data_IF_271938080072
#
_entry.id   IF_271938080072
#
_cell.length_a   1.000
_cell.length_b   1.000
_cell.length_c   1.000
_cell.angle_alpha   90.00
_cell.angle_beta   90.00
_cell.angle_gamma   90.00
#
_symmetry.space_group_name_H-M   'P 1'
#
loop_
_entity.id
_entity.type
_entity.pdbx_description
1 polymer ?
#
# COMPACT_ATOMS: atom_id res chain seq x y z
N UNK A 1 1.03 19.34 -6.69
CA UNK A 1 0.46 19.34 -4.84
C UNK A 1 1.64 20.10 -4.08
N UNK A 2 2.75 20.09 -4.18
CA UNK A 2 3.18 20.67 -2.51
C UNK A 2 3.24 22.15 -3.05
N UNK A 3 3.43 22.75 -4.00
CA UNK A 3 3.64 23.99 -4.48
C UNK A 3 2.67 25.02 -4.01
N UNK A 4 1.30 24.32 -3.94
CA UNK A 4 0.35 25.28 -2.88
C UNK A 4 -0.09 25.18 -2.20
N UNK A 5 0.78 24.20 -1.30
CA UNK A 5 0.84 24.45 0.09
C UNK A 5 2.13 25.07 0.56
N UNK A 6 3.38 25.05 0.05
CA UNK A 6 4.15 25.73 0.37
C UNK A 6 4.17 27.33 0.08
N UNK A 7 2.76 27.87 -0.15
CA UNK A 7 2.29 29.24 -1.12
C UNK A 7 2.29 30.51 0.28
N UNK A 8 2.75 31.42 0.28
CA UNK A 8 2.36 32.40 1.65
C UNK A 8 1.01 33.38 1.29
N UNK A 9 -0.34 33.72 1.56
CA UNK A 9 -0.92 32.67 2.32
C UNK A 9 -0.84 31.33 1.62
N UNK A 10 -1.20 30.11 3.00
CA UNK A 10 -1.18 28.54 1.77
C UNK A 10 -2.86 29.20 1.51
N UNK A 11 -2.18 28.24 0.23
CA UNK A 11 -3.61 28.24 -0.68
C UNK A 11 -4.48 27.04 -0.26
N UNK A 12 -5.61 26.88 -0.02
CA UNK A 12 -6.03 25.58 0.00
C UNK A 12 -6.35 24.31 -0.62
N UNK A 13 -6.19 23.28 -0.73
CA UNK A 13 -6.23 22.47 -1.73
C UNK A 13 -7.24 21.38 -1.85
N UNK A 14 -8.80 22.11 -2.65
CA UNK A 14 -9.64 21.15 -2.52
C UNK A 14 -9.42 20.00 -3.50
N UNK A 15 -9.72 18.58 -2.95
CA UNK A 15 -9.66 17.60 -3.99
C UNK A 15 -10.82 16.91 -4.33
N UNK A 16 -11.05 16.72 -5.45
CA UNK A 16 -12.54 16.50 -5.88
C UNK A 16 -12.53 15.33 -6.65
N UNK A 17 -13.08 14.00 -6.64
CA UNK A 17 -13.21 12.51 -7.04
C UNK A 17 -14.48 12.34 -7.79
N UNK A 18 -13.98 11.94 -8.97
CA UNK A 18 -15.35 11.77 -9.65
C UNK A 18 -15.25 9.31 -9.39
N UNK A 19 -16.69 9.48 -8.87
CA UNK A 19 -16.81 8.12 -8.50
C UNK A 19 -17.79 7.41 -8.93
N UNK A 20 -18.07 6.30 -8.94
CA UNK A 20 -19.43 5.43 -9.67
C UNK A 20 -20.10 4.94 -8.15
N UNK A 21 -21.18 4.61 -8.16
CA UNK A 21 -21.86 3.56 -7.26
C UNK A 21 -22.91 2.92 -7.79
N UNK A 22 -23.20 1.73 -7.43
CA UNK A 22 -24.27 1.25 -7.62
C UNK A 22 -26.03 1.39 -7.59
N UNK A 23 -26.30 2.72 -6.87
CA UNK A 23 -27.51 3.04 -6.52
C UNK A 23 -27.22 4.62 -7.04
N UNK A 24 -26.49 5.39 -7.18
CA UNK A 24 -26.40 6.58 -7.32
C UNK A 24 -25.87 6.27 -9.25
N UNK A 25 -25.05 5.76 -9.64
CA UNK A 25 -24.68 5.92 -10.85
C UNK A 25 -23.43 6.35 -11.52
N UNK A 26 -23.19 7.04 -11.98
CA UNK A 26 -21.61 7.49 -12.83
C UNK A 26 -21.95 9.04 -12.33
N UNK A 27 -20.46 9.76 -12.18
CA UNK A 27 -20.35 11.36 -11.92
C UNK A 27 -20.56 11.29 -10.38
N UNK A 28 -20.46 10.66 -9.91
CA UNK A 28 -20.74 11.34 -8.04
C UNK A 28 -19.49 12.01 -7.47
N UNK A 29 -19.70 13.48 -7.26
CA UNK A 29 -18.18 14.13 -7.03
C UNK A 29 -18.32 13.91 -5.43
N UNK A 30 -17.07 13.80 -4.96
CA UNK A 30 -16.89 13.22 -3.60
C UNK A 30 -15.24 13.85 -3.20
N UNK A 31 -15.65 14.49 -1.80
CA UNK A 31 -14.32 15.27 -1.63
C UNK A 31 -13.71 14.77 -0.25
N UNK A 32 -14.13 13.26 0.18
CA UNK A 32 -13.40 12.78 1.01
C UNK A 32 -13.26 11.22 0.68
N UNK A 33 -14.48 10.74 -0.06
CA UNK A 33 -14.04 9.39 -0.96
C UNK A 33 -13.17 8.99 -2.02
N UNK A 34 -11.83 9.58 -1.61
CA UNK A 34 -10.58 9.10 -2.61
C UNK A 34 -10.57 7.50 -3.24
N UNK A 35 -10.84 7.17 -4.24
CA UNK A 35 -11.00 5.64 -5.15
C UNK A 35 -9.94 5.38 -4.67
N UNK A 36 -10.10 3.91 -4.72
CA UNK A 36 -8.92 2.52 -4.15
C UNK A 36 -7.57 2.88 -4.98
N UNK A 37 -7.64 3.15 -6.46
CA UNK A 37 -6.34 3.10 -6.78
C UNK A 37 -5.69 4.41 -6.77
N UNK A 38 -6.66 5.48 -5.82
CA UNK A 38 -5.54 7.08 -6.14
C UNK A 38 -5.51 6.95 -4.30
N UNK A 39 -5.86 5.82 -3.54
CA UNK A 39 -5.23 5.55 -1.77
C UNK A 39 -3.88 5.41 -1.79
N UNK A 40 -3.29 6.11 -0.62
CA UNK A 40 -1.97 5.45 -0.19
C UNK A 40 -1.82 4.19 0.20
N UNK A 41 -0.85 3.33 0.80
CA UNK A 41 -0.82 2.65 1.62
C UNK A 41 -0.89 2.38 2.40
N UNK A 42 -0.68 3.68 3.59
CA UNK A 42 -1.31 3.96 4.71
C UNK A 42 -2.91 3.71 4.71
N UNK A 43 -3.54 4.68 4.11
CA UNK A 43 -4.95 4.64 3.61
C UNK A 43 -5.73 2.96 3.53
N UNK A 44 -5.39 2.41 2.35
CA UNK A 44 -5.39 1.44 2.05
C UNK A 44 -5.29 0.23 3.27
N UNK A 45 -4.25 -0.08 4.08
CA UNK A 45 -4.62 -0.57 5.54
C UNK A 45 -5.35 -0.27 6.43
N UNK A 46 -6.07 1.50 6.84
CA UNK A 46 -6.72 1.60 7.29
C UNK A 46 -8.08 0.97 6.79
N UNK A 47 -8.08 0.98 5.52
CA UNK A 47 -9.31 0.51 4.94
C UNK A 47 -9.72 -0.90 5.00
N UNK A 48 -8.32 -1.54 4.83
CA UNK A 48 -8.63 -3.15 5.24
C UNK A 48 -8.72 -3.68 6.76
N UNK A 49 -8.18 -2.81 7.63
CA UNK A 49 -8.42 -2.87 9.29
C UNK A 49 -10.43 -2.59 9.60
N UNK A 50 -10.64 -1.35 8.51
CA UNK A 50 -11.66 -1.55 9.12
C UNK A 50 -12.68 -2.37 8.57
N UNK A 51 -12.80 -3.05 7.62
CA UNK A 51 -13.40 -4.23 6.91
C UNK A 51 -13.11 -5.30 7.51
N UNK A 52 -12.12 -5.64 8.31
CA UNK A 52 -11.78 -6.61 8.88
C UNK A 52 -12.47 -6.88 10.49
N UNK A 53 -12.43 -5.35 11.01
CA UNK A 53 -13.89 -5.34 12.24
C UNK A 53 -14.93 -5.73 11.95
N UNK A 54 -15.29 -5.39 10.71
CA UNK A 54 -16.71 -5.94 10.01
C UNK A 54 -17.02 -7.39 10.02
N UNK A 55 -16.37 -7.83 10.47
CA UNK A 55 -16.69 -9.71 10.21
C UNK A 55 -16.18 -9.76 11.62
N UNK A 56 -16.19 -9.12 12.86
CA UNK A 56 -15.64 -9.70 13.94
C UNK A 56 -17.02 -10.28 14.90
N UNK A 57 -18.29 -10.70 14.29
CA UNK A 57 -19.31 -11.95 14.41
C UNK A 57 -19.58 -12.72 13.75
N UNK A 58 -18.50 -13.08 12.90
CA UNK A 58 -18.95 -14.30 11.11
C UNK A 58 -18.22 -15.09 12.39
N UNK A 59 -19.28 -16.40 12.26
CA UNK A 59 -19.03 -17.72 13.02
C UNK A 59 -19.09 -18.31 11.85
N UNK A 60 -19.47 -18.53 10.59
CA UNK A 60 -19.52 -19.45 9.53
C UNK A 60 -18.47 -19.44 8.73
N UNK A 61 -17.95 -19.93 7.91
CA UNK A 61 -16.70 -19.54 7.19
C UNK A 61 -16.76 -20.62 6.03
N UNK A 62 -17.82 -21.11 5.66
CA UNK A 62 -18.51 -21.92 4.95
C UNK A 62 -18.61 -21.62 3.70
N UNK A 63 -19.42 -20.47 4.10
CA UNK A 63 -20.62 -20.13 3.14
C UNK A 63 -19.83 -19.66 1.87
N UNK A 64 -20.41 -19.82 0.72
CA UNK A 64 -19.57 -19.10 -0.95
C UNK A 64 -19.92 -17.10 -0.03
N UNK A 65 -20.83 -17.06 0.47
CA UNK A 65 -20.49 -15.22 0.86
C UNK A 65 -19.88 -15.16 1.52
N UNK A 66 -19.19 -16.10 2.35
CA UNK A 66 -18.13 -15.69 3.00
C UNK A 66 -16.60 -15.57 2.10
N UNK A 67 -16.66 -16.68 1.17
CA UNK A 67 -15.83 -17.21 0.51
C UNK A 67 -15.47 -16.05 -0.43
N UNK A 68 -16.07 -15.91 -0.49
CA UNK A 68 -16.20 -14.39 -1.63
C UNK A 68 -15.61 -12.83 -0.72
N UNK A 69 -16.12 -12.56 0.36
CA UNK A 69 -15.45 -11.47 1.25
C UNK A 69 -13.96 -11.80 1.40
N UNK A 70 -13.59 -12.64 1.85
CA UNK A 70 -12.67 -13.39 2.24
C UNK A 70 -11.68 -13.31 1.00
N UNK A 71 -12.03 -13.57 -0.24
CA UNK A 71 -11.31 -13.30 -1.50
C UNK A 71 -11.03 -12.01 -1.59
N UNK A 72 -12.02 -10.82 -1.77
CA UNK A 72 -12.14 -9.54 -1.77
C UNK A 72 -11.26 -8.82 -0.91
N UNK A 73 -11.07 -9.07 0.51
CA UNK A 73 -10.52 -8.83 1.19
C UNK A 73 -8.86 -9.26 0.78
N UNK A 74 -8.53 -10.11 0.10
CA UNK A 74 -7.37 -10.78 -0.32
C UNK A 74 -6.62 -10.32 -1.75
N UNK A 75 -7.97 -9.92 -2.21
CA UNK A 75 -7.55 -9.30 -3.56
C UNK A 75 -7.34 -7.70 -3.29
N UNK A 76 -7.88 -7.20 -2.37
CA UNK A 76 -7.27 -5.70 -1.81
C UNK A 76 -5.90 -5.42 -1.17
N UNK A 77 -5.79 -6.91 -0.31
CA UNK A 77 -4.40 -6.87 0.32
C UNK A 77 -3.38 -6.78 -0.70
N UNK A 78 -3.46 -7.87 -1.55
CA UNK A 78 -2.35 -8.16 -2.09
C UNK A 78 -2.16 -6.64 -3.31
N UNK A 79 -2.88 -6.13 -3.81
CA UNK A 79 -3.32 -4.98 -4.53
C UNK A 79 -2.18 -3.94 -3.55
N UNK A 80 -2.11 -4.18 -2.22
CA UNK A 80 -1.45 -3.13 -1.03
C UNK A 80 -0.23 -3.03 -1.16
N UNK A 81 0.05 -4.72 -1.35
CA UNK A 81 1.61 -5.01 -1.14
C UNK A 81 2.22 -4.41 -2.64
N UNK A 82 1.12 -4.41 -3.81
CA UNK A 82 2.05 -3.85 -5.02
C UNK A 82 2.08 -2.65 -4.96
N UNK A 83 1.37 -1.95 -4.42
CA UNK A 83 0.81 -0.56 -3.94
C UNK A 83 2.35 -0.05 -2.65
N UNK A 84 2.89 -1.02 -1.75
CA UNK A 84 3.98 -0.47 -0.68
C UNK A 84 5.17 -0.87 -1.30
N UNK A 85 5.40 -1.91 -2.17
CA UNK A 85 6.45 -1.69 -3.67
C UNK A 85 6.66 -0.78 -3.87
N UNK A 86 6.16 -0.60 -4.13
CA UNK A 86 6.24 1.04 -5.17
C UNK A 86 6.66 2.10 -4.70
N UNK A 87 5.46 2.19 -3.74
CA UNK A 87 5.26 3.84 -3.10
C UNK A 87 6.75 3.87 -1.86
N UNK A 88 6.99 2.68 -1.15
CA UNK A 88 7.16 2.72 0.28
C UNK A 88 8.57 1.97 0.01
N UNK A 89 9.05 0.81 -0.55
CA UNK A 89 10.36 0.15 -0.77
C UNK A 89 10.83 0.34 -2.02
N UNK A 90 10.82 1.02 -3.29
CA UNK A 90 11.44 1.44 -4.26
C UNK A 90 10.74 3.45 -4.27
N UNK A 91 10.25 3.47 -2.29
CA UNK A 91 10.69 5.28 -2.64
C UNK A 91 10.17 6.45 -3.62
N UNK A 92 8.95 5.41 -4.28
CA UNK A 92 8.72 6.21 -5.73
C UNK A 92 9.62 6.80 -6.94
N UNK A 93 10.67 6.22 -6.62
CA UNK A 93 11.52 6.27 -8.31
C UNK A 93 10.91 6.30 -9.31
N UNK A 94 10.07 5.07 -9.35
CA UNK A 94 9.19 4.54 -10.40
C UNK A 94 7.74 4.34 -10.05
N UNK A 95 6.78 5.14 -10.69
CA UNK A 95 5.55 5.22 -10.43
C UNK A 95 4.37 5.22 -11.58
N UNK A 96 3.52 3.75 -11.68
CA UNK A 96 2.63 4.07 -12.80
C UNK A 96 1.86 5.19 -13.07
N UNK A 97 1.91 5.68 -13.96
CA UNK A 97 1.40 6.85 -14.84
C UNK A 97 2.26 7.47 -14.82
N UNK A 98 3.21 7.97 -14.30
CA UNK A 98 4.56 9.15 -14.09
C UNK A 98 5.69 8.69 -15.57
N UNK A 99 5.95 9.81 -15.92
CA UNK A 99 6.91 9.62 -16.76
C UNK A 99 8.32 9.50 -16.41
N UNK A 100 8.69 10.36 -15.33
CA UNK A 100 10.07 10.95 -14.87
C UNK A 100 10.22 9.49 -14.05
N UNK A 101 11.40 8.71 -14.09
CA UNK A 101 12.34 8.70 -13.32
C UNK A 101 12.74 9.38 -11.89
N UNK A 102 12.33 9.33 -10.83
CA UNK A 102 12.53 10.53 -9.65
C UNK A 102 13.82 9.87 -9.33
N UNK A 103 15.26 10.16 -9.69
CA UNK A 103 16.62 9.73 -9.23
C UNK A 103 16.74 10.16 -7.67
N UNK A 104 16.23 11.47 -7.41
CA UNK A 104 16.78 12.07 -6.12
C UNK A 104 15.85 11.38 -5.21
N UNK A 105 15.01 10.59 -5.21
CA UNK A 105 14.32 9.65 -4.37
C UNK A 105 15.44 8.07 -3.95
N UNK A 106 16.28 8.39 -5.02
CA UNK A 106 17.33 6.80 -4.21
C UNK A 106 17.69 7.27 -3.02
N UNK A 107 18.25 8.18 -2.64
CA UNK A 107 18.51 8.83 -1.28
C UNK A 107 18.04 7.79 -0.64
N UNK A 108 16.32 7.48 -0.31
CA UNK A 108 15.73 6.92 0.91
C UNK A 108 15.61 5.35 -0.05
N UNK A 109 16.20 4.59 -0.81
CA UNK A 109 15.88 3.70 -1.08
C UNK A 109 17.00 2.78 -0.74
N UNK A 110 16.79 1.26 0.34
CA UNK A 110 17.23 0.58 0.47
C UNK A 110 16.18 -0.87 0.22
N UNK A 111 17.16 -1.62 -0.05
CA UNK A 111 16.83 -3.04 -0.93
C UNK A 111 17.14 -4.14 -0.27
N UNK A 112 17.01 -5.19 0.67
CA UNK A 112 17.79 -6.06 1.01
C UNK A 112 17.56 -7.41 0.83
N UNK A 113 18.08 -8.55 0.92
CA UNK A 113 17.86 -9.78 0.58
C UNK A 113 16.15 -10.29 1.59
N UNK A 114 16.19 -9.81 2.87
CA UNK A 114 15.46 -10.35 3.48
C UNK A 114 13.57 -9.26 3.07
N UNK A 115 14.02 -8.23 2.28
CA UNK A 115 12.92 -7.78 1.72
C UNK A 115 12.10 -8.40 0.16
N UNK A 116 13.36 -9.12 0.00
CA UNK A 116 12.68 -9.84 -0.95
C UNK A 116 12.18 -11.26 -0.78
N UNK A 117 12.40 -11.77 0.33
CA UNK A 117 12.00 -12.91 1.05
C UNK A 117 10.91 -12.60 1.15
N UNK A 118 10.56 -11.53 2.37
CA UNK A 118 9.35 -11.24 2.56
C UNK A 118 8.28 -10.72 1.62
N UNK A 119 8.52 -10.11 0.65
CA UNK A 119 7.41 -10.06 -0.35
C UNK A 119 7.35 -10.82 -1.04
N UNK A 120 8.15 -12.16 -1.33
CA UNK A 120 8.21 -13.30 -2.40
C UNK A 120 7.21 -13.96 -1.43
N UNK A 121 7.14 -14.64 -0.46
CA UNK A 121 5.93 -14.92 0.43
C UNK A 121 4.67 -14.42 0.96
N UNK A 122 4.99 -13.23 1.04
CA UNK A 122 3.62 -12.66 1.56
C UNK A 122 2.90 -12.23 0.15
N UNK A 123 3.49 -12.27 -1.15
CA UNK A 123 2.99 -12.60 -1.99
C UNK A 123 2.51 -13.58 -2.98
N UNK A 124 2.91 -14.87 -2.26
CA UNK A 124 2.55 -16.16 -2.68
C UNK A 124 1.41 -16.54 -1.83
N UNK A 125 1.68 -16.14 -0.23
CA UNK A 125 0.33 -16.09 0.30
C UNK A 125 -0.68 -15.42 0.25
N UNK A 126 -0.76 -14.74 -0.30
CA UNK A 126 -1.93 -13.09 -0.77
C UNK A 126 -2.83 -13.92 -2.10
N UNK A 127 -1.00 -14.46 -3.21
CA UNK A 127 -2.08 -15.08 -4.34
C UNK A 127 -2.85 -16.19 -4.69
N UNK A 128 -2.52 -16.96 -3.39
CA UNK A 128 -3.13 -18.18 -3.50
C UNK A 128 -4.81 -18.08 -2.88
N UNK A 129 -4.71 -16.80 -2.52
CA UNK A 129 -6.42 -16.44 -1.52
C UNK A 129 -6.85 -15.40 -2.30
N UNK A 130 -6.24 -14.78 -3.43
CA UNK A 130 -6.87 -13.62 -4.16
C UNK A 130 -7.60 -14.36 -5.73
N UNK A 131 -8.33 -14.17 -6.05
CA UNK A 131 -8.77 -14.18 -7.74
C UNK A 131 -8.80 -15.78 -8.30
N UNK A 132 -8.31 -16.61 -8.15
CA UNK A 132 -8.00 -17.63 -8.74
C UNK A 132 -8.42 -18.94 -8.37
N UNK A 133 -9.26 -19.49 -9.58
CA UNK A 133 -9.55 -21.36 -9.19
C UNK A 133 -8.46 -21.73 -9.02
N UNK A 134 -9.08 -22.37 -7.40
CA UNK A 134 -8.17 -23.55 -6.69
C UNK A 134 -8.36 -24.56 -7.33
N UNK A 135 -6.86 -25.47 -7.70
CA UNK A 135 -6.92 -26.79 -8.15
C UNK A 135 -7.72 -27.90 -7.13
N UNK A 136 -8.49 -28.83 -7.57
CA UNK A 136 -9.55 -29.59 -6.57
C UNK A 136 -8.47 -30.09 -5.44
N UNK A 137 -7.64 -30.63 -5.81
CA UNK A 137 -6.37 -31.12 -4.94
C UNK A 137 -5.61 -30.36 -3.66
N UNK A 138 -5.87 -28.85 -3.89
CA UNK A 138 -5.46 -28.07 -2.49
C UNK A 138 -6.82 -27.47 -2.14
N UNK A 139 -7.02 -28.51 -1.27
CA UNK A 139 -7.94 -28.03 -0.56
C UNK A 139 -7.66 -26.77 1.06
N UNK A 140 -7.18 -25.40 0.36
CA UNK A 140 -6.80 -24.76 0.83
C UNK A 140 -8.02 -24.36 1.75
N UNK A 141 -7.84 -24.13 3.35
CA UNK A 141 -9.32 -23.27 4.12
C UNK A 141 -9.82 -21.91 3.54
N UNK A 142 -10.74 -21.78 3.82
CA UNK A 142 -11.10 -20.34 3.70
C UNK A 142 -10.49 -19.88 4.53
N UNK A 143 -9.98 -18.30 4.49
CA UNK A 143 -9.16 -17.77 5.42
C UNK A 143 -9.91 -17.59 6.53
N UNK A 144 -10.14 -17.29 8.03
CA UNK A 144 -10.41 -16.73 8.81
C UNK A 144 -10.40 -15.18 9.29
N UNK A 145 -11.06 -14.79 9.89
CA UNK A 145 -10.55 -12.88 10.04
C UNK A 145 -9.38 -13.00 11.32
N UNK A 146 -8.84 -14.07 11.71
CA UNK A 146 -7.71 -14.45 12.20
C UNK A 146 -6.53 -14.08 11.23
N UNK A 147 -6.83 -14.84 10.24
CA UNK A 147 -5.54 -15.37 9.36
C UNK A 147 -5.33 -13.51 8.35
N UNK A 148 -6.21 -13.38 8.07
CA UNK A 148 -6.55 -11.71 7.21
C UNK A 148 -6.10 -10.87 8.33
N UNK A 149 -6.47 -10.90 9.73
CA UNK A 149 -5.55 -9.67 11.19
C UNK A 149 -4.24 -9.88 10.73
N UNK A 150 -3.52 -11.06 10.86
CA UNK A 150 -2.31 -11.84 10.86
C UNK A 150 -1.46 -11.16 9.72
N UNK A 151 -2.07 -11.51 8.72
CA UNK A 151 -1.78 -11.14 7.19
C UNK A 151 -1.90 -9.52 7.13
N UNK A 152 -2.28 -8.79 7.52
CA UNK A 152 -2.36 -7.39 7.48
C UNK A 152 -1.76 -6.43 8.61
N UNK A 153 -1.67 -7.71 9.65
CA UNK A 153 -0.20 -6.89 10.57
C UNK A 153 0.71 -6.98 10.03
N UNK A 154 1.22 -8.10 9.60
CA UNK A 154 2.50 -8.41 8.58
C UNK A 154 2.90 -6.86 7.47
N UNK A 155 2.00 -6.87 6.74
CA UNK A 155 2.43 -5.54 6.01
C UNK A 155 2.19 -4.55 6.30
N UNK A 156 1.50 -4.13 7.63
CA UNK A 156 1.64 -2.95 8.28
C UNK A 156 2.72 -2.37 9.29
N UNK A 157 3.40 -4.38 9.47
CA UNK A 157 4.92 -3.83 10.21
C UNK A 157 5.66 -3.63 9.42
N UNK A 158 6.07 -4.53 8.07
CA UNK A 158 6.71 -4.31 7.05
C UNK A 158 6.91 -3.19 6.43
N UNK A 159 5.63 -2.11 6.88
CA UNK A 159 5.43 -0.88 5.93
C UNK A 159 6.38 0.22 7.07
N UNK A 160 6.21 0.04 8.29
CA UNK A 160 6.76 0.69 9.48
C UNK A 160 8.19 0.28 9.64
N UNK A 161 8.96 -0.60 9.64
CA UNK A 161 10.11 -1.04 9.20
C UNK A 161 11.23 -0.82 8.22
N UNK A 162 10.63 -0.82 6.76
CA UNK A 162 10.56 -0.08 5.78
C UNK A 162 10.93 1.44 5.99
N UNK A 163 9.83 2.17 6.55
CA UNK A 163 9.47 3.75 6.31
C UNK A 163 10.93 4.11 7.48
N UNK A 164 11.09 3.55 8.49
CA UNK A 164 12.03 3.78 9.65
C UNK A 164 13.94 3.55 8.71
N UNK A 165 13.24 2.39 8.51
CA UNK A 165 15.36 2.17 7.38
C UNK A 165 15.50 3.30 6.24
N UNK A 166 14.56 3.83 5.72
CA UNK A 166 14.04 5.21 4.76
C UNK A 166 14.69 6.33 5.22
N UNK A 167 14.11 6.05 6.26
CA UNK A 167 14.51 7.87 6.48
C UNK A 167 15.76 7.48 7.63
N UNK A 168 16.72 6.36 7.95
CA UNK A 168 18.04 6.36 8.74
C UNK A 168 18.73 6.50 7.05
N UNK A 169 18.34 6.13 6.20
CA UNK A 169 19.38 6.16 4.66
C UNK A 169 19.65 7.41 4.06
N UNK A 170 18.11 8.12 4.21
CA UNK A 170 17.98 9.48 3.77
C UNK A 170 18.69 10.03 4.61
N UNK A 171 19.26 10.25 5.60
CA UNK A 171 19.86 10.98 6.55
C UNK A 171 20.78 10.69 6.59
N UNK A 172 22.01 9.68 6.33
CA UNK A 172 22.78 9.23 6.14
C UNK A 172 23.53 9.53 4.63
N UNK A 173 22.63 10.03 3.91
CA UNK A 173 22.71 10.25 1.94
C UNK A 173 23.28 11.62 2.13
N UNK A 174 22.53 12.61 2.93
CA UNK A 174 22.52 14.03 2.98
C UNK A 174 23.88 14.30 3.25
N UNK A 175 24.28 13.93 4.04
CA UNK A 175 25.67 13.96 4.31
C UNK A 175 26.86 14.23 3.19
N UNK A 176 26.69 13.09 2.06
CA UNK A 176 27.43 13.09 0.70
C UNK A 176 27.01 13.80 -0.14
N UNK A 177 25.46 14.22 0.13
CA UNK A 177 25.62 15.38 -0.95
C UNK A 177 25.98 16.58 -0.48
N UNK A 178 26.67 17.07 0.64
CA UNK A 178 27.79 18.06 1.00
C UNK A 178 28.80 18.44 0.32
N UNK A 179 28.71 19.28 0.25
CA UNK A 179 29.96 19.98 -1.02
C UNK A 179 31.04 19.83 -0.27
N UNK A 180 32.64 19.52 -0.83
CA UNK A 180 33.57 19.59 -0.79
C UNK A 180 34.14 20.75 -0.24
N UNK A 181 35.06 21.20 1.31
CA UNK A 181 35.07 22.30 1.53
C UNK A 181 36.17 22.92 0.84
N UNK A 182 36.29 24.20 0.47
CA UNK A 182 36.86 24.79 -0.55
C UNK A 182 38.16 24.64 0.38
N UNK A 183 39.53 23.82 -0.38
CA UNK A 183 40.89 24.24 0.17
C UNK A 183 41.63 25.36 -0.49
N UNK A 184 41.72 26.01 0.06
CA UNK A 184 42.68 27.40 0.51
C UNK A 184 43.99 26.87 -0.36
N UNK A 185 44.61 27.34 -1.50
CA UNK A 185 45.87 26.92 -1.69
C UNK A 185 46.99 27.73 -1.31
#
# INVERSE_FOLDING_TARGET
VDAAAQANPPIPLVRNYINKSESAGFGLISETDEPWIAQSVTKRIETLKTRLKSFDGATDFTTDAWRRSAKDFYSDLRETWERLVEEILLGKVVERFNSDVKTQSLKGVVVEDEDHKRIYWAMKRVSERSGHDMASAKAIPVPTPNDMKSDLDGIDQYRIDTTKRKKDAEKRRIEFEQPPKATVL
#
